data_IF_853438697477
#
_entry.id   IF_853438697477
#
_cell.length_a   1.000
_cell.length_b   1.000
_cell.length_c   1.000
_cell.angle_alpha   90.00
_cell.angle_beta   90.00
_cell.angle_gamma   90.00
#
_symmetry.space_group_name_H-M   'P 1'
#
loop_
_entity.id
_entity.type
_entity.pdbx_description
1 polymer ?
#
# COMPACT_ATOMS: atom_id res chain seq x y z
N UNK A 1 -8.87 14.10 -39.45
CA UNK A 1 -7.30 13.93 -39.17
C UNK A 1 -7.27 15.07 -36.90
N UNK A 2 -8.37 15.65 -36.86
CA UNK A 2 -8.33 16.16 -35.68
C UNK A 2 -8.88 15.99 -33.96
N UNK A 3 -9.52 15.03 -34.04
CA UNK A 3 -10.33 14.11 -32.86
C UNK A 3 -8.92 13.45 -32.47
N UNK A 4 -8.23 12.44 -33.08
CA UNK A 4 -7.51 11.32 -32.52
C UNK A 4 -6.15 12.23 -31.94
N UNK A 5 -5.70 13.10 -32.75
CA UNK A 5 -4.75 14.34 -32.26
C UNK A 5 -5.30 15.04 -31.40
N UNK A 6 -5.95 15.57 -30.89
CA UNK A 6 -6.50 16.07 -29.61
C UNK A 6 -6.72 14.98 -28.24
N UNK A 7 -7.09 13.91 -28.25
CA UNK A 7 -7.13 12.87 -27.75
C UNK A 7 -6.03 12.83 -26.81
N UNK A 8 -4.87 12.34 -27.80
CA UNK A 8 -3.15 12.05 -27.69
C UNK A 8 -2.89 13.20 -26.52
N UNK A 9 -2.94 13.88 -27.36
CA UNK A 9 -2.54 15.58 -26.63
C UNK A 9 -3.28 15.59 -25.13
N UNK A 10 -4.17 15.03 -24.96
CA UNK A 10 -5.20 15.28 -23.73
C UNK A 10 -4.03 13.94 -22.81
N UNK A 11 -4.21 12.62 -22.90
CA UNK A 11 -3.16 11.80 -22.21
C UNK A 11 -1.94 12.01 -22.03
N UNK A 12 -1.47 12.76 -22.83
CA UNK A 12 -0.16 13.10 -22.69
C UNK A 12 0.37 14.33 -21.28
N UNK A 13 -0.57 15.28 -21.36
CA UNK A 13 -0.92 16.52 -20.56
C UNK A 13 -1.37 15.50 -19.50
N UNK A 14 -1.97 15.03 -19.43
CA UNK A 14 -2.14 14.21 -17.96
C UNK A 14 -1.28 13.42 -17.34
N UNK A 15 -0.46 12.17 -18.30
CA UNK A 15 0.71 11.62 -17.66
C UNK A 15 1.81 12.50 -17.59
N UNK A 16 2.04 13.77 -18.12
CA UNK A 16 3.39 14.97 -17.46
C UNK A 16 2.58 14.89 -16.11
N UNK A 17 1.44 15.45 -15.95
CA UNK A 17 0.94 16.26 -14.75
C UNK A 17 0.81 15.19 -13.58
N UNK A 18 0.73 14.02 -13.54
CA UNK A 18 0.73 13.00 -12.87
C UNK A 18 2.12 12.47 -12.35
N UNK A 19 3.45 12.67 -13.42
CA UNK A 19 4.27 12.52 -13.01
C UNK A 19 5.11 13.66 -12.50
N UNK A 20 4.76 15.00 -12.42
CA UNK A 20 5.10 15.69 -11.76
C UNK A 20 4.49 15.58 -10.09
N UNK A 21 3.22 15.65 -10.15
CA UNK A 21 2.62 15.73 -8.97
C UNK A 21 2.62 14.06 -7.31
N UNK A 22 3.46 13.14 -8.71
CA UNK A 22 3.73 11.63 -7.70
C UNK A 22 4.88 11.91 -7.78
N UNK A 23 5.56 12.84 -6.47
CA UNK A 23 7.64 12.52 -6.29
C UNK A 23 7.63 10.84 -5.98
N UNK A 24 8.83 11.02 -6.05
CA UNK A 24 9.23 9.16 -5.46
C UNK A 24 8.75 8.47 -4.25
N UNK A 25 7.77 7.60 -4.45
CA UNK A 25 7.78 6.98 -3.41
C UNK A 25 8.21 6.46 -2.36
N UNK A 26 8.28 6.94 -0.93
CA UNK A 26 9.05 6.80 0.12
C UNK A 26 8.17 5.46 0.83
N UNK A 27 8.91 4.52 1.36
CA UNK A 27 8.43 3.46 2.26
C UNK A 27 8.63 3.85 3.87
N UNK A 28 7.34 3.98 4.41
CA UNK A 28 7.94 3.81 5.55
C UNK A 28 6.87 2.65 6.93
N UNK A 29 7.56 2.42 7.73
CA UNK A 29 7.38 1.13 8.79
C UNK A 29 6.12 1.83 9.35
N UNK A 30 5.41 1.17 9.27
CA UNK A 30 3.62 1.28 10.02
C UNK A 30 3.38 0.02 10.41
N UNK A 31 3.40 -0.14 12.23
CA UNK A 31 2.66 -1.24 12.89
C UNK A 31 1.39 -1.29 13.59
N UNK A 32 0.27 -2.14 13.19
CA UNK A 32 -1.00 -2.05 13.57
C UNK A 32 -1.33 -3.00 14.96
N UNK A 33 -1.54 -3.44 15.82
CA UNK A 33 -2.80 -4.58 16.47
C UNK A 33 -3.75 -4.82 15.54
N UNK A 34 -3.75 -6.23 15.88
CA UNK A 34 -5.38 -7.19 15.26
C UNK A 34 -5.40 -8.31 16.82
N UNK A 35 -6.62 -8.03 16.78
CA UNK A 35 -6.72 -9.68 17.03
C UNK A 35 -6.01 -11.24 16.62
N UNK A 36 -6.21 -12.20 17.39
CA UNK A 36 -5.89 -13.32 17.27
C UNK A 36 -4.13 -13.80 16.96
N UNK A 37 -4.02 -14.55 16.58
CA UNK A 37 -2.42 -15.14 16.12
C UNK A 37 -2.05 -14.54 14.70
N UNK A 38 -0.65 -15.02 14.86
CA UNK A 38 -0.29 -14.84 13.55
C UNK A 38 -0.22 -16.63 12.90
N UNK A 39 -1.03 -16.48 11.85
CA UNK A 39 -0.85 -17.82 10.92
C UNK A 39 0.17 -18.87 10.70
N UNK A 40 0.31 -19.52 10.80
CA UNK A 40 1.84 -20.00 10.07
C UNK A 40 1.59 -20.65 8.56
N UNK A 41 3.05 -20.53 8.46
CA UNK A 41 2.95 -19.90 7.01
C UNK A 41 2.73 -19.52 6.17
N UNK A 42 1.93 -18.18 6.75
CA UNK A 42 0.99 -17.19 6.15
C UNK A 42 1.02 -15.76 6.95
N UNK A 43 1.78 -15.30 7.41
CA UNK A 43 1.94 -14.29 9.03
C UNK A 43 1.71 -13.22 8.01
N UNK A 44 2.79 -12.98 6.97
CA UNK A 44 2.82 -11.71 6.40
C UNK A 44 1.71 -11.70 5.41
N UNK A 45 1.31 -11.96 4.87
CA UNK A 45 0.31 -12.21 3.27
C UNK A 45 -1.41 -11.27 4.23
N UNK A 46 -1.09 -12.41 5.74
CA UNK A 46 -2.57 -11.51 6.15
C UNK A 46 -2.40 -10.28 6.79
N UNK A 47 -1.27 -9.84 7.15
CA UNK A 47 -1.01 -8.61 7.74
C UNK A 47 -1.32 -7.67 6.40
N UNK A 48 -0.62 -8.09 5.42
CA UNK A 48 -0.56 -7.27 3.99
C UNK A 48 -2.60 -7.22 3.72
N UNK A 49 -3.47 -8.25 3.70
CA UNK A 49 -4.78 -7.92 3.55
C UNK A 49 -5.41 -6.79 4.54
N UNK A 50 -4.86 -7.34 5.60
CA UNK A 50 -5.50 -6.33 6.95
C UNK A 50 -5.03 -4.70 6.63
N UNK A 51 -3.85 -4.70 6.36
CA UNK A 51 -3.35 -3.39 5.88
C UNK A 51 -3.92 -2.75 4.53
N UNK A 52 -4.14 -3.33 3.69
CA UNK A 52 -4.85 -3.06 2.10
C UNK A 52 -6.19 -2.87 2.65
N UNK A 53 -7.20 -3.49 4.17
CA UNK A 53 -8.56 -3.12 4.30
C UNK A 53 -8.89 -2.09 4.91
N UNK A 54 -7.54 -1.00 5.61
CA UNK A 54 -7.61 -0.69 6.70
C UNK A 54 -7.30 0.68 5.83
N UNK A 55 -6.49 0.76 5.30
CA UNK A 55 -5.82 1.90 4.59
C UNK A 55 -6.04 2.19 3.39
N UNK A 56 -6.65 1.00 2.23
CA UNK A 56 -6.73 1.44 0.99
C UNK A 56 -5.13 1.08 0.09
N UNK A 57 -5.97 0.66 -1.28
CA UNK A 57 -4.86 0.18 -2.07
C UNK A 57 -3.07 1.43 -2.15
N UNK A 58 -4.11 2.60 -2.21
CA UNK A 58 -2.91 3.72 -2.04
C UNK A 58 -2.00 3.58 -1.06
N UNK A 59 -1.79 2.76 0.21
CA UNK A 59 -0.82 3.02 1.19
C UNK A 59 -0.06 1.36 0.66
N UNK A 60 -0.05 0.71 -0.17
CA UNK A 60 0.95 -0.38 -1.27
C UNK A 60 1.82 -1.20 0.14
N UNK A 61 0.95 -1.74 1.05
CA UNK A 61 1.84 -2.29 1.86
C UNK A 61 2.50 -3.17 1.27
N UNK A 62 3.80 -3.45 2.00
CA UNK A 62 4.75 -4.51 1.62
C UNK A 62 5.32 -5.34 2.62
N UNK A 63 6.51 -5.78 2.89
CA UNK A 63 7.22 -6.49 3.74
C UNK A 63 6.63 -7.01 4.81
N UNK A 64 5.57 -7.26 4.73
CA UNK A 64 5.09 -7.63 6.26
C UNK A 64 5.03 -8.46 7.23
N UNK A 65 5.43 -8.34 7.80
CA UNK A 65 5.80 -9.23 9.44
C UNK A 65 4.24 -9.18 10.63
N UNK A 66 4.65 -10.88 11.34
CA UNK A 66 3.45 -10.11 12.47
C UNK A 66 4.52 -10.80 13.21
N UNK A 67 3.94 -11.02 14.06
CA UNK A 67 4.17 -11.30 15.86
C UNK A 67 3.08 -11.02 16.67
N UNK A 68 3.64 -12.80 16.98
CA UNK A 68 2.27 -12.58 17.95
C UNK A 68 2.25 -11.76 19.87
N UNK A 69 1.28 -11.35 19.96
CA UNK A 69 1.35 -10.72 21.08
C UNK A 69 1.07 -11.19 22.29
N UNK A 70 1.06 -10.94 23.57
CA UNK A 70 0.12 -11.24 24.48
C UNK A 70 -1.60 -11.38 24.57
N UNK A 71 -2.15 -12.17 25.41
CA UNK A 71 -3.88 -11.73 25.22
C UNK A 71 -4.52 -11.99 23.92
N UNK A 72 -4.18 -12.94 23.25
CA UNK A 72 -4.20 -13.36 22.03
C UNK A 72 -4.28 -12.13 20.83
N UNK A 73 -3.64 -11.68 20.79
CA UNK A 73 -3.39 -10.60 19.95
C UNK A 73 -1.99 -10.30 18.96
N UNK A 74 -2.03 -10.24 18.15
CA UNK A 74 -1.18 -9.87 17.00
C UNK A 74 -0.48 -8.81 16.62
N UNK A 75 0.97 -8.06 16.61
CA UNK A 75 1.29 -7.20 16.07
C UNK A 75 1.64 -7.15 14.61
N UNK A 76 1.25 -6.65 13.84
CA UNK A 76 1.58 -6.48 11.89
C UNK A 76 2.55 -5.29 12.01
N UNK A 77 3.27 -5.44 11.16
CA UNK A 77 4.34 -4.08 11.07
C UNK A 77 4.53 -4.44 8.92
N UNK A 78 4.02 -3.47 8.10
CA UNK A 78 4.79 -3.73 7.12
C UNK A 78 5.09 -2.47 6.65
N UNK A 79 5.67 -1.90 5.52
CA UNK A 79 6.53 -0.69 4.41
C UNK A 79 4.91 -0.14 4.19
N UNK A 80 4.90 0.51 4.30
CA UNK A 80 3.61 1.90 3.74
C UNK A 80 4.61 2.74 2.60
N UNK A 81 3.54 3.34 1.66
CA UNK A 81 4.05 4.60 1.09
C UNK A 81 3.37 5.60 2.22
N UNK A 82 4.38 6.61 2.33
CA UNK A 82 4.27 7.34 3.12
C UNK A 82 4.92 8.87 2.13
N UNK A 83 4.19 10.24 2.51
CA UNK A 83 4.62 11.45 1.65
C UNK A 83 5.35 12.26 2.44
#
# INVERSE_FOLDING_TARGET
MTKLQNSIFVVLVVFVLFSQTYGEWKFCPKSMNFDGQCPLGASGRRCFEEFLARLGASAMPMNCTCNNLSQNQRKCTCQVVCG
#
